data_IF_872071555824
#
_entry.id   IF_872071555824
#
_cell.length_a   1.000
_cell.length_b   1.000
_cell.length_c   1.000
_cell.angle_alpha   90.00
_cell.angle_beta   90.00
_cell.angle_gamma   90.00
#
_symmetry.space_group_name_H-M   'P 1'
#
loop_
_entity.id
_entity.type
_entity.pdbx_description
1 polymer ?
#
# COMPACT_ATOMS: atom_id res chain seq x y z
N UNK A 1 -15.23 8.95 -26.40
CA UNK A 1 -15.75 8.00 -25.62
C UNK A 1 -16.70 8.82 -25.06
N UNK A 2 -18.41 8.11 -25.52
CA UNK A 2 -19.63 8.62 -25.14
C UNK A 2 -19.81 8.39 -23.78
N UNK A 3 -20.39 9.42 -23.37
CA UNK A 3 -20.91 9.47 -21.97
C UNK A 3 -21.11 7.78 -20.99
N UNK A 4 -22.06 7.30 -22.25
CA UNK A 4 -22.70 5.58 -21.88
C UNK A 4 -21.36 4.64 -21.64
N UNK A 5 -20.28 4.93 -22.52
CA UNK A 5 -18.93 3.98 -22.63
C UNK A 5 -18.76 4.21 -21.46
N UNK A 6 -18.11 5.62 -20.78
CA UNK A 6 -17.63 5.67 -20.24
C UNK A 6 -18.34 5.16 -18.38
N UNK A 7 -19.56 5.47 -18.39
CA UNK A 7 -20.43 4.96 -17.63
C UNK A 7 -20.47 3.26 -17.44
N UNK A 8 -20.82 2.97 -18.07
CA UNK A 8 -20.72 1.18 -17.94
C UNK A 8 -18.80 0.53 -17.90
N UNK A 9 -18.30 1.43 -18.28
CA UNK A 9 -17.20 1.21 -17.73
C UNK A 9 -16.86 1.16 -16.15
N UNK A 10 -16.96 2.19 -15.62
CA UNK A 10 -17.39 2.93 -14.08
C UNK A 10 -17.90 1.73 -13.46
N UNK A 11 -19.31 1.29 -14.19
CA UNK A 11 -20.54 0.15 -13.44
C UNK A 11 -19.47 -1.29 -13.73
N UNK A 12 -19.07 -1.52 -14.53
CA UNK A 12 -18.36 -2.79 -14.41
C UNK A 12 -17.06 -3.04 -13.06
N UNK A 13 -15.90 -1.85 -13.09
CA UNK A 13 -14.91 -1.54 -11.98
C UNK A 13 -15.48 -1.95 -10.61
N UNK A 14 -16.83 -1.11 -10.80
CA UNK A 14 -17.92 -1.61 -9.08
C UNK A 14 -17.95 -2.63 -8.70
N UNK A 15 -18.69 -3.28 -9.84
CA UNK A 15 -18.63 -4.84 -9.94
C UNK A 15 -17.55 -5.47 -9.37
N UNK A 16 -16.33 -5.36 -10.20
CA UNK A 16 -15.19 -5.98 -9.86
C UNK A 16 -14.46 -5.97 -8.45
N UNK A 17 -14.68 -4.93 -8.16
CA UNK A 17 -14.82 -4.34 -6.99
C UNK A 17 -15.33 -4.80 -5.67
N UNK A 18 -16.71 -4.96 -5.29
CA UNK A 18 -17.67 -5.44 -5.05
C UNK A 18 -17.64 -6.96 -4.77
N UNK A 19 -17.24 -7.80 -5.99
CA UNK A 19 -17.22 -9.14 -5.99
C UNK A 19 -15.52 -9.26 -5.01
N UNK A 20 -14.68 -8.81 -5.32
CA UNK A 20 -13.10 -8.76 -4.70
C UNK A 20 -13.44 -8.74 -3.40
N UNK A 21 -14.05 -7.82 -2.93
CA UNK A 21 -14.55 -7.85 -1.29
C UNK A 21 -15.08 -8.66 -0.57
N UNK A 22 -16.23 -9.54 -1.61
CA UNK A 22 -16.94 -10.63 -1.28
C UNK A 22 -16.11 -11.68 -0.80
N UNK A 23 -15.19 -12.06 -1.64
CA UNK A 23 -14.62 -13.10 -1.67
C UNK A 23 -13.59 -13.24 -0.49
N UNK A 24 -12.95 -12.08 -0.24
CA UNK A 24 -12.11 -11.56 0.83
C UNK A 24 -12.43 -11.89 2.20
N UNK A 25 -13.96 -11.54 2.64
CA UNK A 25 -14.75 -11.63 3.79
C UNK A 25 -15.18 -12.69 4.29
N UNK A 26 -15.64 -13.91 2.43
CA UNK A 26 -15.66 -15.35 3.13
C UNK A 26 -14.34 -15.63 3.56
N UNK A 27 -13.32 -16.00 2.74
CA UNK A 27 -11.72 -15.89 3.34
C UNK A 27 -11.83 -15.86 4.80
N UNK A 28 -11.90 -14.20 5.10
CA UNK A 28 -11.93 -14.40 6.79
C UNK A 28 -12.88 -14.43 7.59
N UNK A 29 -14.05 -14.94 7.06
CA UNK A 29 -15.23 -15.53 7.94
C UNK A 29 -14.93 -17.29 8.03
N UNK A 30 -14.20 -17.96 6.84
CA UNK A 30 -13.87 -19.29 7.17
C UNK A 30 -12.58 -19.48 7.81
N UNK A 31 -11.89 -18.73 7.80
CA UNK A 31 -10.65 -19.06 8.96
C UNK A 31 -10.52 -18.66 10.23
N UNK A 32 -11.70 -18.51 10.97
CA UNK A 32 -11.95 -19.19 12.43
C UNK A 32 -11.60 -20.44 12.89
N UNK A 33 -10.29 -20.38 12.93
CA UNK A 33 -9.62 -21.64 13.28
C UNK A 33 -7.90 -21.52 13.56
N UNK A 34 -7.45 -20.38 14.50
CA UNK A 34 -5.86 -20.00 14.88
C UNK A 34 -5.60 -18.48 13.89
N UNK A 35 -5.49 -17.54 14.09
CA UNK A 35 -5.23 -16.23 14.47
C UNK A 35 -4.15 -16.33 13.17
N UNK A 36 -4.79 -15.71 12.60
CA UNK A 36 -4.27 -14.35 11.30
C UNK A 36 -5.29 -13.11 11.61
N UNK A 37 -5.13 -12.62 12.54
CA UNK A 37 -5.89 -10.69 12.48
C UNK A 37 -5.92 -10.46 10.73
N UNK A 38 -7.52 -10.23 10.64
CA UNK A 38 -7.24 -9.92 9.23
C UNK A 38 -6.75 -8.64 8.62
N UNK A 39 -5.94 -8.55 8.27
CA UNK A 39 -5.22 -7.44 7.66
C UNK A 39 -5.76 -6.96 6.04
N UNK A 40 -6.58 -6.95 6.20
CA UNK A 40 -8.08 -6.82 5.13
C UNK A 40 -7.87 -5.77 4.32
N UNK A 41 -6.99 -5.23 4.28
CA UNK A 41 -6.68 -4.25 3.24
C UNK A 41 -6.78 -4.16 1.79
N UNK A 42 -8.34 -4.73 1.73
CA UNK A 42 -9.10 -5.52 0.58
C UNK A 42 -9.65 -4.08 -0.52
N UNK A 43 -9.04 -3.03 -0.01
CA UNK A 43 -9.61 -1.94 -1.02
C UNK A 43 -7.97 -1.65 -1.64
N UNK A 44 -7.67 -1.91 -3.27
CA UNK A 44 -6.70 -0.46 -3.67
C UNK A 44 -6.08 0.57 -3.54
N UNK A 45 -7.19 1.24 -2.47
CA UNK A 45 -6.57 2.80 -1.74
C UNK A 45 -6.88 2.38 -0.14
N UNK A 46 -5.74 1.30 0.19
CA UNK A 46 -5.44 1.13 1.62
C UNK A 46 -5.02 2.26 2.25
N UNK A 47 -5.39 2.97 3.50
CA UNK A 47 -5.20 4.70 3.62
C UNK A 47 -4.25 4.30 4.56
N UNK A 48 -4.51 3.06 4.85
CA UNK A 48 -2.35 2.96 5.56
C UNK A 48 -1.45 2.43 4.80
N UNK A 49 -1.75 1.76 4.05
CA UNK A 49 -0.57 1.40 2.51
C UNK A 49 -0.22 3.26 2.36
N UNK A 50 -1.07 3.93 2.02
CA UNK A 50 -0.67 5.47 1.16
C UNK A 50 0.00 6.03 1.92
N UNK A 51 -0.52 6.09 3.37
CA UNK A 51 0.15 7.09 4.57
C UNK A 51 1.55 6.54 4.77
N UNK A 52 1.64 5.03 5.17
CA UNK A 52 3.06 4.57 5.49
C UNK A 52 3.82 4.58 4.51
N UNK A 53 3.94 4.40 3.09
CA UNK A 53 4.61 4.52 1.63
C UNK A 53 4.95 6.45 2.20
N UNK A 54 4.20 7.30 2.05
CA UNK A 54 4.48 8.59 2.43
C UNK A 54 5.42 9.19 3.19
N UNK A 55 5.24 8.87 4.57
CA UNK A 55 5.89 8.83 5.70
C UNK A 55 6.98 7.77 5.53
N UNK A 56 7.40 6.76 4.59
CA UNK A 56 7.94 6.09 4.69
C UNK A 56 9.36 7.06 3.40
N UNK A 57 8.74 7.61 2.57
CA UNK A 57 9.35 8.51 1.39
C UNK A 57 9.86 9.69 2.25
N UNK A 58 8.86 10.66 2.91
CA UNK A 58 9.72 11.92 4.03
C UNK A 58 10.85 11.35 4.85
N UNK A 59 10.72 10.06 5.72
CA UNK A 59 11.69 9.60 6.55
C UNK A 59 13.22 9.31 5.25
N UNK A 60 13.13 8.94 4.08
CA UNK A 60 14.34 8.77 3.61
C UNK A 60 14.88 10.23 2.96
N UNK A 61 13.96 11.17 2.79
CA UNK A 61 14.16 12.63 2.74
C UNK A 61 15.20 13.08 3.52
N UNK A 62 14.50 12.85 4.91
CA UNK A 62 15.49 13.41 5.92
C UNK A 62 16.75 12.76 6.62
N UNK A 63 16.60 11.71 6.32
CA UNK A 63 17.95 10.89 6.15
C UNK A 63 18.88 11.08 5.19
N UNK A 64 18.52 11.20 3.99
CA UNK A 64 19.43 12.09 2.89
C UNK A 64 20.22 12.96 3.34
N UNK A 65 19.29 14.15 4.12
CA UNK A 65 19.63 15.28 4.19
C UNK A 65 20.69 15.30 5.92
N UNK A 66 20.19 14.84 6.84
CA UNK A 66 20.83 14.21 7.67
C UNK A 66 22.31 13.31 7.45
N UNK A 67 22.18 12.50 6.59
CA UNK A 67 23.40 12.00 5.95
C UNK A 67 24.31 12.86 5.36
N UNK A 68 24.16 13.64 4.67
CA UNK A 68 24.81 14.82 4.00
C UNK A 68 25.79 15.81 4.90
N UNK A 69 25.03 16.08 5.95
CA UNK A 69 25.08 17.47 7.49
C UNK A 69 26.65 16.31 7.96
N UNK A 70 25.74 14.80 7.97
CA UNK A 70 27.18 14.27 9.22
C UNK A 70 28.07 13.02 8.65
N UNK A 71 27.90 12.66 7.37
CA UNK A 71 28.32 11.97 6.60
C UNK A 71 28.37 10.07 6.97
N UNK A 72 27.23 10.19 7.92
CA UNK A 72 27.03 8.99 8.68
C UNK A 72 26.84 7.74 7.02
N UNK A 73 28.03 6.56 7.27
CA UNK A 73 27.89 5.33 6.92
C UNK A 73 26.28 4.52 7.01
N UNK A 74 26.08 4.26 8.55
CA UNK A 74 25.26 4.04 8.50
C UNK A 74 23.93 4.64 7.98
N UNK A 75 23.58 5.90 8.01
CA UNK A 75 22.62 6.18 7.42
C UNK A 75 22.67 5.82 6.04
N UNK A 76 23.86 5.92 5.80
CA UNK A 76 23.32 5.80 3.97
C UNK A 76 22.84 4.21 4.21
N UNK A 77 23.43 3.45 5.01
CA UNK A 77 22.76 1.55 4.70
C UNK A 77 21.24 1.85 4.92
N UNK A 78 20.92 2.86 5.98
CA UNK A 78 20.02 2.61 6.41
C UNK A 78 18.65 2.26 5.39
N UNK A 79 18.69 4.55 4.72
CA UNK A 79 18.49 5.17 3.64
C UNK A 79 18.28 3.74 2.20
N UNK A 80 19.03 2.98 1.71
CA UNK A 80 19.61 2.26 0.97
C UNK A 80 18.20 1.09 0.80
N UNK A 81 18.39 0.67 2.47
CA UNK A 81 17.01 -0.51 3.10
C UNK A 81 15.96 0.35 2.82
N UNK A 82 15.75 1.53 2.69
CA UNK A 82 13.98 1.79 2.77
C UNK A 82 13.55 2.29 1.46
N UNK A 83 14.44 2.16 0.62
CA UNK A 83 14.15 2.41 -0.62
C UNK A 83 14.03 1.58 -1.13
N UNK A 84 14.77 0.52 -0.62
CA UNK A 84 14.34 -0.77 -1.66
C UNK A 84 13.14 -1.33 -0.99
N UNK A 85 12.53 -1.25 0.25
CA UNK A 85 11.53 -1.78 0.97
C UNK A 85 10.14 -1.01 -0.05
N UNK A 86 10.14 0.42 -0.16
CA UNK A 86 9.28 1.11 -0.61
C UNK A 86 9.36 1.21 -1.93
N UNK A 87 10.17 0.68 -2.65
CA UNK A 87 9.93 0.14 -4.51
C UNK A 87 9.57 -1.04 -4.13
N UNK A 88 9.66 -2.43 -3.56
CA UNK A 88 9.52 -3.64 -3.46
C UNK A 88 7.75 -3.44 -3.28
N UNK A 89 7.67 -2.15 -2.36
CA UNK A 89 5.82 -2.43 -2.20
C UNK A 89 4.91 -1.15 -2.73
N UNK A 90 5.52 -0.49 -3.79
CA UNK A 90 5.38 0.76 -4.39
C UNK A 90 4.07 0.24 -5.30
#
# INVERSE_FOLDING_TARGET
MTVQEALNQSAQELQQQLEEHRRLLVRAIEGDAGGIEIENCLLLACPHKRTLKGVLAETIGVLEETRKAFKSKRLEVLRKKLIRVLAENA
#
